data_IF_332496796145
#
_entry.id   IF_332496796145
#
_cell.length_a   1.000
_cell.length_b   1.000
_cell.length_c   1.000
_cell.angle_alpha   90.00
_cell.angle_beta   90.00
_cell.angle_gamma   90.00
#
_symmetry.space_group_name_H-M   'P 1'
#
loop_
_entity.id
_entity.type
_entity.pdbx_description
1 polymer ?
#
# COMPACT_ATOMS: atom_id res chain seq x y z
N UNK A 1 -20.69 14.04 -12.97
CA UNK A 1 -19.64 13.58 -11.63
C UNK A 1 -20.20 12.89 -10.94
N UNK A 2 -21.74 12.23 -10.64
CA UNK A 2 -22.41 11.75 -9.43
C UNK A 2 -22.11 10.00 -9.54
N UNK A 3 -21.43 9.48 -10.59
CA UNK A 3 -21.28 7.97 -10.47
C UNK A 3 -20.28 7.72 -9.58
N UNK A 4 -18.95 8.10 -9.28
CA UNK A 4 -17.75 7.49 -8.59
C UNK A 4 -18.16 7.96 -7.57
N UNK A 5 -18.60 8.99 -6.98
CA UNK A 5 -19.17 8.89 -5.25
C UNK A 5 -19.90 7.07 -5.08
N UNK A 6 -21.03 6.65 -5.77
CA UNK A 6 -22.03 5.99 -5.52
C UNK A 6 -21.18 4.78 -5.78
N UNK A 7 -20.35 4.34 -6.93
CA UNK A 7 -19.67 3.20 -6.79
C UNK A 7 -18.14 2.95 -5.74
N UNK A 8 -17.86 3.89 -5.29
CA UNK A 8 -17.14 3.95 -4.04
C UNK A 8 -17.60 3.62 -2.97
N UNK A 9 -18.60 3.96 -2.46
CA UNK A 9 -19.64 3.94 -0.94
C UNK A 9 -19.94 1.95 -1.56
N UNK A 10 -20.56 1.74 -2.50
CA UNK A 10 -20.86 -0.03 -3.40
C UNK A 10 -19.55 -0.60 -2.74
N UNK A 11 -18.35 -0.36 -3.37
CA UNK A 11 -16.83 -1.21 -3.29
C UNK A 11 -16.52 -1.60 -1.82
N UNK A 12 -16.66 -0.59 -0.97
CA UNK A 12 -16.75 -0.49 0.03
C UNK A 12 -17.02 -0.99 0.86
N UNK A 13 -18.95 -0.82 1.28
CA UNK A 13 -19.87 -1.81 1.68
C UNK A 13 -19.36 -3.44 1.06
N UNK A 14 -19.26 -3.25 -0.06
CA UNK A 14 -19.06 -5.06 -0.44
C UNK A 14 -17.61 -5.30 0.03
N UNK A 15 -16.38 -5.05 0.13
CA UNK A 15 -14.76 -5.62 1.08
C UNK A 15 -15.49 -6.09 2.54
N UNK A 16 -16.33 -5.10 3.34
CA UNK A 16 -16.81 -5.22 4.88
C UNK A 16 -17.71 -6.41 4.54
N UNK A 17 -18.69 -5.98 4.14
CA UNK A 17 -19.79 -7.39 4.07
C UNK A 17 -18.59 -8.85 3.53
N UNK A 18 -18.01 -8.95 2.76
CA UNK A 18 -17.45 -10.45 2.18
C UNK A 18 -16.47 -10.45 3.34
N UNK A 19 -15.35 -9.70 3.97
CA UNK A 19 -14.80 -9.85 5.82
C UNK A 19 -15.73 -10.15 6.48
N UNK A 20 -17.09 -9.76 6.55
CA UNK A 20 -17.52 -10.29 8.01
C UNK A 20 -18.47 -11.54 7.74
N UNK A 21 -18.72 -12.00 6.02
CA UNK A 21 -19.07 -13.23 5.90
C UNK A 21 -18.20 -14.26 6.08
N UNK A 22 -16.91 -13.97 5.84
CA UNK A 22 -15.82 -14.63 5.52
C UNK A 22 -15.22 -15.11 6.96
N UNK A 23 -15.60 -14.26 7.98
CA UNK A 23 -15.00 -14.61 9.56
C UNK A 23 -16.21 -15.15 10.13
N UNK A 24 -18.00 -15.38 10.05
CA UNK A 24 -19.00 -16.37 10.31
C UNK A 24 -18.50 -17.15 10.19
N UNK A 25 -18.36 -17.69 8.40
CA UNK A 25 -17.84 -19.12 7.83
C UNK A 25 -16.55 -19.80 8.43
N UNK A 26 -15.56 -19.08 9.50
CA UNK A 26 -14.28 -19.06 9.60
C UNK A 26 -14.88 -19.97 11.26
N UNK A 27 -15.78 -18.46 12.00
CA UNK A 27 -16.18 -18.88 13.21
C UNK A 27 -17.01 -20.43 13.47
N UNK A 28 -17.91 -20.52 12.39
CA UNK A 28 -18.80 -21.57 12.55
C UNK A 28 -17.50 -23.09 12.12
N UNK A 29 -16.71 -22.53 11.53
CA UNK A 29 -16.02 -23.98 11.51
C UNK A 29 -14.77 -23.91 12.65
N UNK A 30 -14.84 -23.52 13.46
CA UNK A 30 -14.27 -23.49 15.03
C UNK A 30 -11.93 -23.24 14.31
N UNK A 31 -12.50 -22.10 13.51
CA UNK A 31 -11.02 -21.72 13.60
C UNK A 31 -10.31 -21.11 14.86
N UNK A 32 -9.31 -21.21 14.85
CA UNK A 32 -8.64 -20.32 16.15
C UNK A 32 -8.32 -18.84 15.56
N UNK A 33 -9.17 -17.58 16.38
CA UNK A 33 -8.88 -16.93 15.79
C UNK A 33 -7.00 -16.27 15.79
N UNK A 34 -7.55 -15.04 14.87
CA UNK A 34 -5.95 -15.33 14.66
C UNK A 34 -6.53 -12.89 13.82
N UNK A 35 -4.90 -12.38 13.98
CA UNK A 35 -4.41 -11.15 13.17
C UNK A 35 -4.06 -10.97 11.87
N UNK A 36 -4.97 -10.39 11.66
CA UNK A 36 -4.85 -9.94 10.24
C UNK A 36 -4.05 -8.34 10.00
N UNK A 37 -3.13 -8.45 9.76
CA UNK A 37 -1.74 -7.18 9.74
C UNK A 37 -2.14 -6.93 8.06
N UNK A 38 -2.98 -5.70 7.84
CA UNK A 38 -3.14 -5.22 6.36
C UNK A 38 -2.07 -4.17 6.18
N UNK A 39 -2.16 -4.03 5.15
CA UNK A 39 -1.09 -2.74 4.76
C UNK A 39 -1.80 -2.31 3.06
N UNK A 40 -1.07 -1.64 2.23
CA UNK A 40 -1.48 -1.48 0.56
C UNK A 40 -2.82 -0.32 0.86
N UNK A 41 -3.84 -0.18 0.15
CA UNK A 41 -4.54 0.15 -0.26
C UNK A 41 -5.79 0.34 1.05
N UNK A 42 -6.43 -1.01 1.65
CA UNK A 42 -7.15 -1.55 2.52
C UNK A 42 -6.77 -0.94 3.72
N UNK A 43 -5.47 -0.44 3.88
CA UNK A 43 -5.06 0.04 5.45
C UNK A 43 -5.11 1.43 5.08
N UNK A 44 -5.06 2.14 3.92
CA UNK A 44 -4.84 3.09 4.12
C UNK A 44 -6.79 3.99 4.35
N UNK A 45 -7.69 2.96 3.80
CA UNK A 45 -8.68 2.88 3.67
C UNK A 45 -9.38 3.29 5.53
N UNK A 46 -8.26 1.96 6.16
CA UNK A 46 -9.07 1.83 7.56
C UNK A 46 -8.35 2.97 9.00
N UNK A 47 -7.09 3.77 8.24
CA UNK A 47 -6.47 4.57 8.29
C UNK A 47 -7.28 6.14 8.11
N UNK A 48 -8.59 6.29 7.40
CA UNK A 48 -9.54 7.47 6.67
C UNK A 48 -8.57 8.19 6.22
N UNK A 49 -7.83 7.40 5.45
CA UNK A 49 -6.83 8.29 4.50
C UNK A 49 -7.35 8.60 3.08
N UNK A 50 -7.88 7.41 2.53
CA UNK A 50 -7.87 7.04 1.40
C UNK A 50 -9.46 6.37 1.27
N UNK A 51 -10.51 7.23 0.18
CA UNK A 51 -11.91 6.56 0.03
C UNK A 51 -12.13 6.45 -0.76
N UNK A 52 -11.30 5.31 -1.70
CA UNK A 52 -11.82 4.42 -3.00
C UNK A 52 -10.89 3.62 -3.66
N UNK A 53 -10.49 3.02 -4.33
CA UNK A 53 -10.37 2.20 -5.39
C UNK A 53 -9.39 0.74 -4.47
N UNK A 54 -10.31 0.17 -3.82
CA UNK A 54 -9.39 -1.20 -3.92
C UNK A 54 -10.35 -2.20 -3.71
N UNK A 55 -9.88 -3.41 -4.55
CA UNK A 55 -11.05 -4.34 -4.39
C UNK A 55 -9.89 -5.55 -3.63
N UNK A 56 -8.92 -5.56 -3.26
CA UNK A 56 -8.02 -6.71 -2.12
C UNK A 56 -7.64 -6.09 -0.92
N UNK A 57 -7.49 -6.74 0.16
CA UNK A 57 -6.64 -6.59 1.19
C UNK A 57 -5.38 -7.54 0.73
N UNK A 58 -3.89 -6.31 0.96
CA UNK A 58 -3.10 -7.24 1.10
C UNK A 58 -2.39 -6.85 2.82
N UNK A 59 -2.09 -8.60 2.78
CA UNK A 59 -1.55 -8.42 4.58
C UNK A 59 -0.45 -8.90 4.65
N UNK A 60 0.28 -8.63 5.33
CA UNK A 60 1.85 -9.33 6.00
C UNK A 60 1.69 -10.20 7.32
N UNK A 61 2.10 -11.83 6.81
CA UNK A 61 1.90 -12.84 7.81
C UNK A 61 2.89 -14.35 7.11
N UNK A 62 2.56 -15.20 7.33
CA UNK A 62 2.25 -16.75 7.12
C UNK A 62 1.36 -16.69 6.07
N UNK A 63 1.41 -17.28 4.85
CA UNK A 63 0.10 -17.67 4.30
C UNK A 63 -1.04 -18.48 5.06
N UNK A 64 -2.29 -18.37 4.75
CA UNK A 64 -3.31 -19.58 5.39
C UNK A 64 -2.77 -20.45 4.87
N UNK A 65 -3.25 -21.81 5.25
CA UNK A 65 -3.32 -23.22 4.85
C UNK A 65 -4.90 -23.20 4.15
N UNK A 66 -4.55 -24.28 3.32
CA UNK A 66 -5.14 -24.38 1.78
C UNK A 66 -7.10 -24.32 2.03
N UNK A 67 -7.42 -24.97 2.95
CA UNK A 67 -8.57 -24.97 3.32
C UNK A 67 -9.40 -23.45 3.75
N UNK A 68 -8.66 -22.53 4.26
CA UNK A 68 -8.82 -21.09 4.76
C UNK A 68 -8.60 -20.18 3.43
N UNK A 69 -7.66 -20.97 2.41
CA UNK A 69 -7.72 -20.13 1.35
C UNK A 69 -8.92 -20.79 0.06
N UNK A 70 -9.03 -21.39 0.38
CA UNK A 70 -10.20 -21.98 -0.58
C UNK A 70 -11.63 -21.41 0.24
N UNK A 71 -11.88 -21.04 1.10
CA UNK A 71 -13.03 -20.57 1.67
C UNK A 71 -12.91 -18.46 1.12
N UNK A 72 -11.78 -18.18 1.30
CA UNK A 72 -11.48 -16.80 0.91
C UNK A 72 -11.40 -16.56 -0.66
N UNK A 73 -11.12 -17.80 -1.07
CA UNK A 73 -11.50 -17.53 -2.89
C UNK A 73 -13.25 -17.63 -3.00
N UNK A 74 -13.33 -18.55 -2.54
CA UNK A 74 -14.97 -18.35 -2.16
C UNK A 74 -16.07 -17.24 -2.65
N UNK A 75 -15.60 -16.90 -1.20
CA UNK A 75 -16.50 -15.67 -0.89
C UNK A 75 -15.89 -14.72 -1.40
N UNK A 76 -14.85 -14.31 -2.30
CA UNK A 76 -14.47 -13.05 -3.18
C UNK A 76 -15.44 -13.16 -4.18
N UNK A 77 -15.15 -14.38 -4.72
CA UNK A 77 -15.72 -14.85 -6.24
C UNK A 77 -17.54 -14.56 -6.08
N UNK A 78 -18.10 -14.88 -4.83
CA UNK A 78 -19.61 -14.52 -4.17
C UNK A 78 -19.96 -12.98 -4.72
N UNK A 79 -18.66 -12.35 -4.17
CA UNK A 79 -18.95 -10.91 -3.74
C UNK A 79 -18.31 -10.25 -5.06
N UNK A 80 -17.68 -10.77 -5.85
CA UNK A 80 -16.86 -10.48 -7.24
C UNK A 80 -15.70 -9.39 -6.97
N UNK A 81 -15.18 -9.81 -5.86
CA UNK A 81 -13.60 -9.17 -5.47
C UNK A 81 -12.73 -9.63 -6.27
N UNK A 82 -12.87 -11.50 -6.67
CA UNK A 82 -11.52 -12.35 -7.38
C UNK A 82 -11.23 -12.94 -6.30
N UNK A 83 -10.32 -14.09 -6.67
CA UNK A 83 -9.78 -15.12 -5.85
C UNK A 83 -8.62 -14.81 -5.28
N UNK A 84 -7.92 -13.42 -5.09
CA UNK A 84 -6.73 -13.00 -5.01
C UNK A 84 -7.37 -11.82 -3.57
N UNK A 85 -8.23 -11.68 -3.58
CA UNK A 85 -8.80 -10.55 -2.58
C UNK A 85 -8.45 -10.56 -1.49
N UNK A 86 -8.11 -11.20 -0.66
CA UNK A 86 -7.07 -11.10 0.08
C UNK A 86 -5.98 -12.14 -0.18
N UNK A 87 -4.60 -11.47 -0.33
CA UNK A 87 -3.63 -12.21 -0.44
C UNK A 87 -2.16 -11.31 -0.07
N UNK A 88 -1.11 -11.72 0.26
CA UNK A 88 -0.06 -11.87 1.04
C UNK A 88 1.37 -11.32 0.05
N UNK A 89 0.86 -10.91 -1.42
CA UNK A 89 1.93 -10.78 -2.26
C UNK A 89 2.29 -9.31 -2.08
N UNK A 90 2.63 -8.72 -1.20
CA UNK A 90 3.21 -7.54 -0.69
C UNK A 90 4.92 -7.56 -1.05
N UNK A 91 5.17 -6.66 -2.12
CA UNK A 91 6.93 -6.60 -2.33
C UNK A 91 7.90 -6.62 -1.37
N UNK A 92 7.60 -6.94 -0.13
CA UNK A 92 8.37 -6.68 0.78
C UNK A 92 8.92 -7.84 1.44
N UNK A 93 10.25 -7.78 1.09
CA UNK A 93 11.44 -9.07 1.43
C UNK A 93 11.61 -8.79 3.08
N UNK A 94 11.15 -10.10 3.30
CA UNK A 94 11.55 -10.53 5.02
C UNK A 94 12.67 -9.62 5.60
N UNK A 95 13.62 -9.17 4.57
CA UNK A 95 14.99 -8.14 5.10
C UNK A 95 14.27 -6.97 5.12
N UNK A 96 13.34 -6.62 4.27
CA UNK A 96 12.27 -5.46 4.65
C UNK A 96 11.52 -5.21 6.10
N UNK A 97 11.02 -5.79 6.08
CA UNK A 97 10.47 -6.23 7.31
C UNK A 97 11.12 -6.46 8.69
N UNK A 98 12.49 -7.02 8.67
CA UNK A 98 13.26 -7.04 9.58
C UNK A 98 14.27 -5.49 10.26
N UNK A 99 14.06 -4.93 8.35
CA UNK A 99 15.12 -3.31 8.57
C UNK A 99 13.80 -2.20 9.28
N UNK A 100 12.55 -2.48 8.94
CA UNK A 100 11.73 -2.22 9.31
C UNK A 100 11.15 -2.13 10.92
N UNK A 101 11.47 -3.08 11.06
CA UNK A 101 11.08 -3.55 13.05
C UNK A 101 12.55 -3.00 13.43
N UNK A 102 13.92 -3.35 12.90
CA UNK A 102 15.28 -2.73 13.64
C UNK A 102 15.33 -1.14 13.32
N UNK A 103 14.44 -0.55 12.74
CA UNK A 103 14.69 0.98 12.53
C UNK A 103 13.37 1.43 13.70
N UNK A 104 12.38 0.79 13.55
CA UNK A 104 11.21 1.11 14.55
C UNK A 104 11.55 1.17 15.76
N UNK A 105 12.12 -0.15 16.36
CA UNK A 105 11.98 -0.57 17.35
C UNK A 105 10.94 -1.96 17.90
N UNK A 106 10.11 -1.79 17.01
CA UNK A 106 9.12 -3.11 16.63
C UNK A 106 7.94 -2.14 15.79
N UNK A 107 7.33 -3.37 15.09
CA UNK A 107 6.00 -3.54 13.92
C UNK A 107 4.87 -2.59 15.07
N UNK A 108 4.35 -1.59 14.90
CA UNK A 108 3.76 -1.14 15.66
C UNK A 108 2.43 -0.91 14.72
N UNK A 109 1.33 -1.74 15.50
CA UNK A 109 0.13 -2.21 14.86
C UNK A 109 -0.77 -1.47 15.91
N UNK A 110 -1.66 -0.79 14.53
CA UNK A 110 -3.43 -0.18 15.33
C UNK A 110 -4.38 -0.96 14.82
N UNK A 111 -5.30 -1.85 16.19
CA UNK A 111 -6.14 -2.44 15.80
C UNK A 111 -7.54 -1.74 15.61
N UNK A 112 -7.45 -2.14 13.98
CA UNK A 112 -8.94 -1.12 13.41
C UNK A 112 -10.13 -2.12 13.44
N UNK A 113 -10.26 -3.35 13.10
CA UNK A 113 -11.56 -3.94 13.17
C UNK A 113 -11.47 -5.06 14.09
N UNK A 114 -12.67 -5.29 14.67
CA UNK A 114 -12.29 -7.05 15.86
C UNK A 114 -13.89 -7.54 15.28
N UNK A 115 -13.77 -8.56 14.69
CA UNK A 115 -14.77 -9.58 14.46
C UNK A 115 -14.80 -10.79 15.41
N UNK A 116 -15.09 -12.10 15.22
CA UNK A 116 -15.65 -13.19 15.56
C UNK A 116 -13.86 -13.88 15.89
N UNK A 117 -13.46 -14.53 15.12
CA UNK A 117 -12.35 -15.20 14.89
C UNK A 117 -10.88 -13.88 14.19
N UNK A 118 -11.43 -12.89 13.31
CA UNK A 118 -10.08 -12.28 12.14
C UNK A 118 -10.78 -10.99 13.74
N UNK A 119 -8.95 -10.36 13.48
CA UNK A 119 -8.50 -8.99 13.99
C UNK A 119 -7.84 -8.30 12.93
N UNK A 120 -8.59 -7.27 12.80
CA UNK A 120 -8.32 -6.66 11.55
C UNK A 120 -6.65 -5.76 12.05
N UNK A 121 -5.53 -5.29 11.72
CA UNK A 121 -4.79 -4.59 12.21
C UNK A 121 -4.15 -3.58 10.91
N UNK A 122 -3.67 -2.62 11.45
CA UNK A 122 -2.90 -1.51 10.40
C UNK A 122 -1.49 -1.19 11.16
N UNK A 123 -0.33 -1.31 10.08
CA UNK A 123 0.23 -0.60 10.94
C UNK A 123 0.34 0.65 11.07
N UNK A 124 1.30 1.55 11.32
CA UNK A 124 1.76 2.92 11.37
C UNK A 124 1.79 3.46 10.49
N UNK A 125 0.93 4.67 10.40
CA UNK A 125 1.02 5.33 9.13
C UNK A 125 2.64 6.21 8.93
N UNK A 126 3.63 5.98 9.72
CA UNK A 126 4.43 6.24 8.91
C UNK A 126 5.44 5.18 8.41
N UNK A 127 4.88 3.78 9.08
CA UNK A 127 5.81 2.66 8.13
C UNK A 127 4.57 2.36 6.97
N UNK A 128 3.42 2.24 6.82
CA UNK A 128 2.81 2.80 5.44
C UNK A 128 3.19 2.98 4.82
N UNK A 129 3.69 4.98 5.12
CA UNK A 129 4.57 6.22 3.98
C UNK A 129 5.41 5.56 3.42
N UNK A 130 6.40 4.73 4.31
CA UNK A 130 7.71 4.12 4.03
C UNK A 130 7.20 2.94 2.71
N UNK A 131 6.52 2.04 2.75
CA UNK A 131 6.10 0.91 2.27
C UNK A 131 5.80 1.73 1.08
N UNK A 132 4.84 2.97 0.94
CA UNK A 132 4.52 3.26 -0.70
C UNK A 132 5.94 3.82 -1.10
N UNK A 133 6.81 4.34 -0.54
CA UNK A 133 8.04 4.80 -1.03
C UNK A 133 8.62 3.94 -1.25
N UNK A 134 9.21 2.65 -0.61
CA UNK A 134 9.63 1.46 -1.28
C UNK A 134 8.97 1.09 -2.42
N UNK A 135 7.95 0.64 -2.49
CA UNK A 135 6.40 0.13 -3.75
C UNK A 135 6.93 0.91 -4.80
N UNK A 136 7.60 2.38 -4.77
CA UNK A 136 7.06 3.12 -6.23
C UNK A 136 8.82 2.90 -6.26
N UNK A 137 9.88 3.12 -5.51
CA UNK A 137 11.42 2.74 -5.75
C UNK A 137 11.63 1.39 -6.52
N UNK A 138 11.12 0.43 -5.67
CA UNK A 138 10.76 -0.97 -6.61
C UNK A 138 10.41 -1.34 -7.83
N UNK A 139 9.37 -0.41 -8.41
CA UNK A 139 8.91 -0.24 -9.55
C UNK A 139 9.96 0.45 -10.63
N UNK A 140 10.38 1.75 -9.65
CA UNK A 140 11.16 2.62 -11.07
C UNK A 140 12.13 1.93 -11.22
N UNK A 141 12.69 1.07 -10.17
CA UNK A 141 14.56 0.26 -10.39
C UNK A 141 13.85 -0.88 -11.59
N UNK A 142 12.42 -1.48 -11.10
CA UNK A 142 12.36 -2.68 -12.35
C UNK A 142 12.49 -1.99 -13.81
N UNK A 143 11.74 -1.42 -14.43
CA UNK A 143 11.56 -0.31 -15.09
C UNK A 143 12.77 -0.07 -15.42
N UNK A 144 13.87 0.64 -15.01
CA UNK A 144 15.52 1.02 -15.53
C UNK A 144 16.15 0.23 -15.66
N UNK A 145 16.17 -1.39 -14.82
CA UNK A 145 16.91 -2.70 -15.23
C UNK A 145 15.97 -3.62 -16.42
N UNK A 146 14.69 -3.94 -16.36
CA UNK A 146 13.70 -4.37 -16.89
C UNK A 146 12.87 -3.96 -18.15
N UNK A 147 12.92 -2.65 -18.44
CA UNK A 147 12.63 -2.23 -19.86
C UNK A 147 10.86 -2.29 -19.25
N UNK A 148 10.29 -2.48 -18.41
CA UNK A 148 8.81 -2.76 -18.28
C UNK A 148 8.11 -1.77 -18.01
N UNK A 149 6.88 -0.87 -18.01
CA UNK A 149 6.08 0.12 -17.68
C UNK A 149 6.18 0.79 -15.91
N UNK A 150 6.22 1.74 -15.97
CA UNK A 150 5.43 2.36 -14.93
C UNK A 150 4.67 2.30 -14.57
N UNK A 151 3.88 1.53 -13.60
CA UNK A 151 2.40 0.79 -12.93
C UNK A 151 2.23 1.50 -11.51
N UNK A 152 2.92 2.29 -10.86
CA UNK A 152 2.44 3.05 -9.36
C UNK A 152 2.50 4.36 -9.28
N UNK A 153 1.61 4.62 -10.28
CA UNK A 153 1.05 6.20 -10.14
C UNK A 153 0.23 6.44 -9.18
N UNK A 154 -0.52 5.54 -8.35
CA UNK A 154 -1.70 5.75 -7.15
C UNK A 154 -1.39 5.62 -6.55
N UNK A 155 0.27 5.36 -6.11
CA UNK A 155 1.50 5.12 -4.74
C UNK A 155 1.45 6.76 -4.61
N UNK A 156 2.27 7.49 -5.51
CA UNK A 156 2.62 8.81 -5.49
C UNK A 156 1.19 10.08 -4.80
N UNK A 157 0.00 9.28 -5.17
CA UNK A 157 -1.17 9.92 -4.06
C UNK A 157 -1.11 9.40 -2.90
N UNK A 158 -0.92 8.06 -2.61
CA UNK A 158 -1.38 7.61 -1.28
C UNK A 158 0.18 8.36 -0.22
N UNK A 159 1.12 8.24 -1.01
CA UNK A 159 2.50 8.89 -0.14
C UNK A 159 2.17 10.95 -0.09
N UNK A 160 1.43 11.40 -0.85
CA UNK A 160 0.89 12.62 -0.47
C UNK A 160 -0.27 12.46 0.23
N UNK A 161 -1.11 11.83 0.02
CA UNK A 161 -2.66 12.09 1.30
C UNK A 161 -1.74 11.09 3.30
N UNK A 162 -1.01 10.21 2.67
CA UNK A 162 -0.01 9.84 4.14
C UNK A 162 0.93 11.33 4.72
N UNK A 163 2.22 11.88 3.79
CA UNK A 163 2.42 12.73 4.17
C UNK A 163 1.73 13.85 4.67
N UNK A 164 0.83 14.55 4.19
CA UNK A 164 -0.41 15.33 4.76
C UNK A 164 -1.19 15.21 5.89
N UNK A 165 -1.76 14.00 6.53
CA UNK A 165 -2.12 13.44 7.51
C UNK A 165 -1.38 13.38 8.71
N UNK A 166 0.01 13.44 8.06
CA UNK A 166 1.24 12.82 9.03
C UNK A 166 1.76 14.59 9.31
N UNK A 167 1.69 15.62 8.60
CA UNK A 167 2.17 16.75 8.65
C UNK A 167 3.24 17.26 8.75
N UNK A 168 3.90 16.36 7.70
CA UNK A 168 5.25 15.77 7.07
C UNK A 168 5.47 17.11 5.24
N UNK A 169 6.81 17.36 5.71
CA UNK A 169 6.96 17.93 4.43
C UNK A 169 7.94 17.33 3.89
N UNK A 170 8.14 17.54 2.64
CA UNK A 170 8.56 16.92 1.23
C UNK A 170 10.04 16.18 2.09
N UNK A 171 10.82 17.18 2.63
CA UNK A 171 12.16 17.04 3.41
C UNK A 171 12.22 15.68 3.94
N UNK A 172 11.03 16.02 4.93
CA UNK A 172 10.72 14.65 6.10
C UNK A 172 10.53 13.26 5.35
N UNK A 173 10.00 13.47 4.23
CA UNK A 173 9.93 12.28 3.41
C UNK A 173 11.47 11.72 3.45
N UNK A 174 11.69 12.93 2.57
CA UNK A 174 13.16 12.24 1.93
C UNK A 174 14.15 11.73 3.16
N UNK A 175 14.41 12.69 4.62
CA UNK A 175 15.21 12.56 5.03
C UNK A 175 14.72 10.91 6.10
N UNK A 176 13.37 10.97 6.01
CA UNK A 176 13.18 9.58 6.82
C UNK A 176 13.50 8.34 6.00
N UNK A 177 13.61 8.45 4.70
CA UNK A 177 13.58 7.69 4.09
C UNK A 177 14.14 7.32 2.88
N UNK A 178 15.30 8.27 2.74
CA UNK A 178 16.33 8.25 1.86
C UNK A 178 17.59 6.73 1.93
N UNK A 179 17.83 6.00 3.29
CA UNK A 179 18.54 4.83 3.31
C UNK A 179 17.71 4.09 3.13
N UNK A 180 16.61 4.10 2.73
CA UNK A 180 15.73 3.03 2.24
C UNK A 180 15.94 2.91 0.64
N UNK A 181 15.86 3.63 -0.12
CA UNK A 181 15.61 3.81 -1.65
C UNK A 181 16.86 2.90 -2.52
N UNK A 182 16.43 2.65 -3.46
CA UNK A 182 17.36 2.11 -4.35
C UNK A 182 18.35 3.20 -5.55
N UNK A 183 16.95 3.84 -5.63
CA UNK A 183 16.75 4.83 -6.84
C UNK A 183 16.54 6.45 -6.02
N UNK A 184 17.43 7.39 -5.66
CA UNK A 184 17.64 8.37 -5.03
C UNK A 184 16.22 9.49 -6.04
N UNK A 185 16.16 9.19 -7.07
CA UNK A 185 15.36 9.75 -8.16
C UNK A 185 14.28 9.90 -7.93
N UNK A 186 13.50 8.69 -7.50
CA UNK A 186 12.32 8.76 -6.96
C UNK A 186 11.76 10.09 -6.19
N UNK A 187 12.60 10.47 -5.56
CA UNK A 187 11.96 11.92 -3.96
C UNK A 187 11.97 12.68 -5.04
N UNK A 188 12.63 13.00 -6.51
CA UNK A 188 11.97 14.42 -7.51
C UNK A 188 10.56 13.84 -8.52
N UNK A 189 10.45 12.94 -8.47
CA UNK A 189 9.14 12.40 -9.09
C UNK A 189 7.97 12.17 -7.77
N UNK A 190 8.54 11.94 -6.60
CA UNK A 190 7.27 12.64 -5.55
C UNK A 190 7.24 13.99 -5.35
N UNK A 191 8.09 14.69 -5.42
CA UNK A 191 8.12 16.41 -5.17
C UNK A 191 7.61 17.07 -6.45
N UNK A 192 7.33 16.52 -7.47
CA UNK A 192 6.70 17.11 -8.44
C UNK A 192 5.21 16.77 -8.41
N UNK A 193 5.04 15.58 -8.32
CA UNK A 193 4.01 15.01 -7.75
C UNK A 193 2.76 15.84 -6.72
N UNK A 194 3.86 16.11 -5.58
CA UNK A 194 3.01 16.82 -4.53
C UNK A 194 2.66 18.36 -5.08
N UNK A 195 3.61 18.66 -5.59
CA UNK A 195 3.69 20.20 -5.87
C UNK A 195 2.61 20.38 -7.50
N UNK A 196 2.14 19.76 -8.05
CA UNK A 196 1.87 20.00 -9.67
C UNK A 196 0.49 18.55 -9.71
N UNK A 197 0.36 17.52 -8.68
CA UNK A 197 -0.70 16.59 -8.62
C UNK A 197 -0.63 16.05 -9.81
N UNK A 198 0.16 15.89 -10.52
CA UNK A 198 0.27 15.47 -11.72
C UNK A 198 1.52 14.34 -12.18
N UNK A 199 1.01 12.88 -12.07
CA UNK A 199 1.88 12.02 -12.18
C UNK A 199 2.80 11.71 -13.40
N UNK A 200 4.18 12.04 -13.40
CA UNK A 200 4.91 12.40 -14.31
C UNK A 200 5.09 11.33 -15.14
N UNK A 201 4.79 10.96 -16.12
CA UNK A 201 3.88 9.44 -17.26
C UNK A 201 6.29 9.86 -17.72
N UNK A 202 6.94 9.13 -16.95
CA UNK A 202 8.12 8.86 -17.21
C UNK A 202 8.02 7.59 -18.53
N UNK A 203 7.72 7.66 -20.02
CA UNK A 203 8.21 6.45 -20.49
C UNK A 203 9.42 6.55 -20.35
N UNK A 204 10.67 7.74 -20.38
CA UNK A 204 11.89 7.14 -20.76
C UNK A 204 13.19 7.78 -19.70
N UNK A 205 13.81 6.95 -19.20
CA UNK A 205 14.62 7.24 -18.24
C UNK A 205 15.31 8.37 -18.73
N UNK A 206 15.79 8.80 -19.98
CA UNK A 206 16.78 9.77 -20.37
C UNK A 206 15.80 11.29 -20.11
N UNK A 207 14.47 11.16 -20.06
CA UNK A 207 13.98 12.43 -20.80
C UNK A 207 14.17 12.88 -18.65
N UNK A 208 13.79 11.97 -17.55
CA UNK A 208 14.29 12.26 -16.32
C UNK A 208 15.20 12.73 -16.00
N UNK A 209 16.73 12.26 -16.39
CA UNK A 209 17.91 12.92 -16.36
C UNK A 209 18.48 14.22 -16.77
N UNK A 210 17.20 14.73 -18.10
CA UNK A 210 17.96 15.50 -18.76
C UNK A 210 17.05 16.56 -18.09
N UNK A 211 15.50 16.30 -17.38
CA UNK A 211 15.21 17.11 -16.53
C UNK A 211 15.72 17.48 -15.04
N UNK A 212 16.37 16.65 -14.69
CA UNK A 212 16.97 16.96 -13.42
C UNK A 212 18.34 17.68 -13.80
N UNK A 213 18.87 17.10 -14.57
CA UNK A 213 19.85 18.16 -15.12
C UNK A 213 20.11 19.64 -15.46
N UNK A 214 18.99 19.43 -16.78
CA UNK A 214 18.91 20.66 -16.51
C UNK A 214 17.99 21.95 -16.09
N UNK A 215 17.36 21.29 -15.05
CA UNK A 215 16.67 22.34 -13.82
C UNK A 215 17.10 22.31 -12.36
N UNK A 216 18.36 21.91 -12.07
CA UNK A 216 19.33 21.90 -11.41
C UNK A 216 18.41 21.43 -9.67
N UNK A 217 17.50 20.69 -9.68
CA UNK A 217 16.49 20.23 -9.19
C UNK A 217 16.88 19.17 -7.93
N UNK A 218 18.27 18.87 -7.74
CA UNK A 218 18.90 18.11 -7.00
C UNK A 218 20.42 18.73 -6.21
N UNK A 219 19.95 19.72 -5.28
CA UNK A 219 20.87 19.99 -4.34
C UNK A 219 20.43 19.14 -3.70
N UNK A 220 21.33 18.03 -3.37
CA UNK A 220 21.57 17.00 -2.04
C UNK A 220 22.96 17.76 -1.29
N UNK A 221 22.45 18.59 -0.75
CA UNK A 221 23.49 18.55 0.57
C UNK A 221 22.63 18.90 2.02
#
# INVERSE_FOLDING_TARGET
MSSNLMDVEYQEKTVFKALEELDDILADMKVTPFELSVVGGFALLLEGIRMSDYTDIDYIGKEFNSKVKDIIEEVGMKYGLGRGWINNDVLLTDSCLEELENTTGSLKFNKKLELKVITVNTLDKKCLLRMKVIAVDTSYAGMSFGGGEFTRQKDFNDIKLLSENLGMSYNDIVRSNYDYVICPEIFFMIRWYMRFNDPLVFSDRGAIDEIIITKGLIDVR
#
